data_IF_592406766679
#
_entry.id   IF_592406766679
#
_cell.length_a   1.000
_cell.length_b   1.000
_cell.length_c   1.000
_cell.angle_alpha   90.00
_cell.angle_beta   90.00
_cell.angle_gamma   90.00
#
_symmetry.space_group_name_H-M   'P 1'
#
loop_
_entity.id
_entity.type
_entity.pdbx_description
1 polymer ?
#
# COMPACT_ATOMS: atom_id res chain seq x y z
N UNK A 1 2.19 -4.49 19.40
CA UNK A 1 3.06 -3.05 19.74
C UNK A 1 1.46 -2.33 18.55
N UNK A 2 0.03 -2.14 19.18
CA UNK A 2 -0.50 -1.37 18.00
C UNK A 2 -0.55 -0.10 17.77
N UNK A 3 0.00 0.42 16.75
CA UNK A 3 0.21 1.73 16.27
C UNK A 3 -0.91 2.17 15.97
N UNK A 4 -1.49 3.85 15.92
CA UNK A 4 -2.35 4.58 15.61
C UNK A 4 -2.61 3.74 13.86
N UNK A 5 -4.25 2.89 14.24
CA UNK A 5 -5.48 3.14 12.80
C UNK A 5 -5.25 4.12 12.11
N UNK A 6 -4.76 3.76 10.81
CA UNK A 6 -4.80 5.14 9.52
C UNK A 6 -5.15 4.54 8.07
N UNK A 7 -5.76 5.72 7.48
CA UNK A 7 -6.20 4.87 5.99
C UNK A 7 -5.26 5.85 4.69
N UNK A 8 -5.14 4.63 3.75
CA UNK A 8 -4.46 5.22 2.68
C UNK A 8 -4.79 5.16 1.24
N UNK A 9 -5.33 5.95 0.27
CA UNK A 9 -5.89 5.51 -0.89
C UNK A 9 -4.46 6.41 -2.18
N UNK A 10 -4.19 5.53 -2.88
CA UNK A 10 -3.27 6.16 -4.13
C UNK A 10 -2.83 5.26 -4.49
N UNK A 11 -2.33 5.43 -5.82
CA UNK A 11 -1.53 4.54 -6.66
C UNK A 11 -0.29 4.18 -7.17
N UNK A 12 -0.63 2.72 -7.44
CA UNK A 12 0.31 2.10 -7.12
C UNK A 12 1.69 2.45 -8.43
N UNK A 13 2.93 2.60 -7.72
CA UNK A 13 3.73 3.19 -8.83
C UNK A 13 4.87 2.34 -9.29
N UNK A 14 5.29 1.52 -8.14
CA UNK A 14 6.24 0.75 -8.49
C UNK A 14 5.75 -0.68 -7.62
N UNK A 15 5.91 -1.86 -7.91
CA UNK A 15 5.88 -3.02 -7.50
C UNK A 15 7.72 -3.69 -6.85
N UNK A 16 7.85 -3.83 -5.52
CA UNK A 16 9.00 -4.34 -5.11
C UNK A 16 8.73 -5.88 -5.24
N UNK A 17 7.78 -5.87 -4.60
CA UNK A 17 7.48 -7.45 -4.22
C UNK A 17 6.35 -7.62 -4.53
N UNK A 18 5.87 -9.11 -4.91
CA UNK A 18 4.28 -9.41 -4.95
C UNK A 18 4.72 -10.90 -4.92
N UNK A 19 4.15 -11.68 -3.96
CA UNK A 19 3.84 -13.21 -4.01
C UNK A 19 2.32 -13.92 -4.33
N UNK A 20 2.19 -14.42 -5.66
CA UNK A 20 0.99 -15.33 -5.85
C UNK A 20 0.51 -16.13 -5.13
N UNK A 21 1.65 -16.85 -4.30
CA UNK A 21 1.65 -18.00 -3.17
C UNK A 21 0.80 -17.40 -2.08
N UNK A 22 1.54 -16.19 -1.18
CA UNK A 22 1.38 -15.74 0.06
C UNK A 22 0.04 -14.11 -0.03
N UNK A 23 0.19 -14.28 -1.44
CA UNK A 23 -0.80 -12.65 -1.12
C UNK A 23 -0.05 -11.25 -0.71
N UNK A 24 1.57 -11.67 -0.23
CA UNK A 24 2.76 -10.35 0.63
C UNK A 24 2.71 -9.70 -0.75
N UNK A 25 2.90 -8.55 -1.09
CA UNK A 25 2.96 -7.24 -1.47
C UNK A 25 3.82 -6.28 -0.91
N UNK A 26 4.63 -5.59 -1.80
CA UNK A 26 5.49 -4.74 -1.39
C UNK A 26 5.54 -3.63 -2.20
N UNK A 27 4.72 -2.49 -1.99
CA UNK A 27 4.52 -1.54 -2.72
C UNK A 27 5.30 -0.50 -2.71
N UNK A 28 5.50 0.59 -3.55
CA UNK A 28 5.69 1.91 -3.68
C UNK A 28 4.22 2.50 -3.98
N UNK A 29 3.86 3.26 -3.38
CA UNK A 29 2.51 3.70 -3.46
C UNK A 29 2.78 5.99 -3.41
N UNK A 30 1.81 6.12 -4.25
CA UNK A 30 1.80 7.78 -4.28
C UNK A 30 0.47 8.05 -3.93
N UNK A 31 0.72 8.38 -2.41
CA UNK A 31 -0.78 7.96 -1.60
C UNK A 31 -1.08 9.38 -1.81
N UNK A 32 -2.80 9.96 -1.72
CA UNK A 32 -3.21 11.21 -2.22
C UNK A 32 -2.72 11.96 -0.72
N UNK A 33 -2.26 13.53 -1.19
CA UNK A 33 -1.76 14.50 -0.50
C UNK A 33 -0.44 14.22 0.08
N UNK A 34 0.61 13.21 -0.45
CA UNK A 34 2.24 13.03 0.08
C UNK A 34 2.61 12.92 -1.39
N UNK A 35 3.62 13.80 -1.82
CA UNK A 35 4.71 14.28 -2.65
C UNK A 35 5.38 12.85 -2.66
N UNK A 36 5.88 12.15 -1.50
CA UNK A 36 7.27 11.17 -1.56
C UNK A 36 5.96 9.64 -1.74
N UNK A 37 6.88 8.77 -2.26
CA UNK A 37 6.26 7.72 -2.44
C UNK A 37 5.95 6.81 -0.86
N UNK A 38 5.21 5.93 -0.76
CA UNK A 38 5.70 5.71 0.72
C UNK A 38 5.78 4.22 0.02
N UNK A 39 6.51 3.10 1.40
CA UNK A 39 6.27 1.72 1.11
C UNK A 39 4.75 1.01 1.55
N UNK A 40 4.36 0.97 0.97
CA UNK A 40 2.84 0.29 1.45
C UNK A 40 3.37 -1.44 1.60
N UNK A 41 2.76 -2.03 2.81
CA UNK A 41 3.51 -3.72 2.85
C UNK A 41 2.28 -4.34 3.34
N UNK A 42 1.39 -5.31 2.85
CA UNK A 42 0.45 -5.88 3.16
C UNK A 42 -0.61 -7.17 2.16
N UNK A 43 -1.33 -7.58 2.79
CA UNK A 43 -2.08 -8.90 1.80
C UNK A 43 -3.08 -8.23 0.73
N UNK A 44 -2.31 -8.64 -0.67
CA UNK A 44 -3.73 -8.42 -1.59
C UNK A 44 -3.61 -9.53 -2.34
N UNK A 45 -4.36 -9.38 -3.69
CA UNK A 45 -4.60 -10.23 -4.78
C UNK A 45 -3.32 -9.57 -5.70
N UNK A 46 -2.95 -10.33 -6.97
CA UNK A 46 -2.30 -9.61 -7.84
C UNK A 46 -2.44 -8.09 -8.45
N UNK A 47 -1.42 -6.84 -8.23
CA UNK A 47 -1.86 -5.59 -8.35
C UNK A 47 -0.63 -5.49 -9.54
N UNK A 48 -0.68 -4.45 -10.66
CA UNK A 48 -0.09 -3.97 -11.29
C UNK A 48 0.08 -2.66 -11.61
N UNK A 49 1.04 -1.79 -11.65
CA UNK A 49 1.51 -0.18 -11.47
C UNK A 49 0.42 0.38 -12.01
N UNK A 50 0.28 1.78 -11.90
CA UNK A 50 -0.94 2.55 -12.16
C UNK A 50 -2.28 1.97 -11.78
N UNK A 51 -2.57 1.21 -11.10
CA UNK A 51 -3.80 0.52 -10.49
C UNK A 51 -3.81 1.34 -8.82
N UNK A 52 -5.12 1.82 -8.51
CA UNK A 52 -5.57 2.46 -7.48
C UNK A 52 -5.84 1.45 -6.25
N UNK A 53 -5.50 1.98 -5.10
CA UNK A 53 -5.26 0.75 -3.93
C UNK A 53 -5.97 1.53 -2.60
N UNK A 54 -6.71 0.82 -1.96
CA UNK A 54 -7.14 1.59 -0.32
C UNK A 54 -6.60 0.45 0.86
N UNK A 55 -5.66 1.25 1.30
CA UNK A 55 -4.92 0.46 2.63
C UNK A 55 -5.79 0.66 3.95
N UNK A 56 -6.13 -0.19 4.73
CA UNK A 56 -5.69 -0.04 6.70
C UNK A 56 -4.80 -0.75 6.87
N UNK A 57 -4.26 0.14 7.61
CA UNK A 57 -3.06 -0.36 8.80
C UNK A 57 -2.80 0.74 9.64
N UNK A 58 -1.22 0.52 10.28
CA UNK A 58 -0.31 1.86 10.70
C UNK A 58 0.85 2.09 10.04
N UNK A 59 1.45 2.78 10.39
CA UNK A 59 2.76 3.56 10.02
C UNK A 59 3.56 3.03 11.05
N UNK A 60 4.54 2.86 10.21
CA UNK A 60 5.69 2.06 11.31
C UNK A 60 6.62 3.03 10.33
N UNK A 61 8.08 3.15 11.50
CA UNK A 61 9.69 3.83 10.94
C UNK A 61 10.19 2.50 11.17
N UNK A 62 10.99 2.57 9.84
CA UNK A 62 11.84 2.24 8.81
C UNK A 62 13.76 2.55 9.58
N UNK A 63 14.15 2.16 10.37
CA UNK A 63 15.51 2.71 11.01
C UNK A 63 16.83 2.15 9.78
N UNK A 64 16.73 1.35 9.20
CA UNK A 64 17.17 0.88 8.24
C UNK A 64 17.45 2.44 7.11
N UNK A 65 16.35 2.90 6.77
CA UNK A 65 17.08 3.65 5.83
C UNK A 65 15.73 5.38 6.30
N UNK A 66 15.77 4.93 7.48
CA UNK A 66 15.26 6.40 7.94
C UNK A 66 13.93 7.07 7.73
N UNK A 67 13.07 6.13 6.58
CA UNK A 67 11.75 6.34 6.24
C UNK A 67 10.65 5.83 6.75
N UNK A 68 9.58 6.05 6.49
CA UNK A 68 8.42 5.61 6.90
C UNK A 68 7.47 4.65 6.19
N UNK A 69 7.14 3.29 6.39
CA UNK A 69 6.46 2.25 5.69
C UNK A 69 4.89 2.06 6.66
N UNK A 70 4.30 1.98 5.56
CA UNK A 70 2.49 1.55 5.99
C UNK A 70 2.86 0.04 5.98
N UNK A 71 2.50 -0.69 7.02
CA UNK A 71 1.90 -1.77 7.30
C UNK A 71 -0.32 -1.78 7.03
N UNK A 72 -0.37 -2.61 6.14
CA UNK A 72 -1.46 -2.68 6.07
C UNK A 72 -1.82 -4.31 6.56
N UNK A 73 -2.91 -3.75 7.42
CA UNK A 73 -3.41 -5.51 7.70
C UNK A 73 -4.71 -5.53 6.69
N UNK A 74 -5.20 -4.63 5.70
CA UNK A 74 -6.24 -5.11 4.63
C UNK A 74 -5.71 -3.97 3.93
N UNK A 75 -5.64 -5.07 2.35
CA UNK A 75 -5.26 -4.19 1.19
C UNK A 75 -6.01 -4.44 0.22
N UNK A 76 -6.97 -3.69 -0.87
CA UNK A 76 -7.90 -3.45 -1.64
C UNK A 76 -7.24 -2.62 -2.73
N UNK A 77 -7.68 -3.45 -4.14
CA UNK A 77 -7.45 -2.59 -5.63
C UNK A 77 -9.06 -2.06 -5.27
N UNK A 78 -8.75 -0.51 -5.64
CA UNK A 78 -10.01 0.31 -5.83
C UNK A 78 -10.36 -0.02 -7.38
N UNK A 79 -11.50 -0.84 -7.77
CA UNK A 79 -12.24 -0.52 -9.00
C UNK A 79 -12.69 0.63 -9.58
N UNK A 80 -12.17 1.59 -10.34
CA UNK A 80 -13.02 2.66 -10.87
C UNK A 80 -14.45 1.92 -10.82
N UNK A 81 -15.58 2.85 -9.63
CA UNK A 81 -16.95 2.68 -9.95
C UNK A 81 -17.45 1.75 -11.59
N UNK A 82 -17.55 0.51 -11.19
CA UNK A 82 -17.93 -0.22 -12.73
C UNK A 82 -19.07 0.73 -12.92
N UNK A 83 -18.94 1.44 -13.97
CA UNK A 83 -20.33 2.13 -14.44
C UNK A 83 -21.56 1.89 -14.42
N UNK A 84 -22.22 2.80 -13.95
CA UNK A 84 -23.57 3.00 -14.09
C UNK A 84 -23.70 3.88 -14.98
#
# INVERSE_FOLDING_TARGET
MLGIQAHVTGSVERIVYQSRQSGLSILHVRVLGSEELITVIGSAETLSVGECIEGRGFWQKRVVHEDMLFNCHQLKRLSLPLNN
#
